data_IF_743321014255
#
_entry.id   IF_743321014255
#
_cell.length_a   1.000
_cell.length_b   1.000
_cell.length_c   1.000
_cell.angle_alpha   90.00
_cell.angle_beta   90.00
_cell.angle_gamma   90.00
#
_symmetry.space_group_name_H-M   'P 1'
#
loop_
_entity.id
_entity.type
_entity.pdbx_description
1 polymer ?
#
# COMPACT_ATOMS: atom_id res chain seq x y z
N UNK A 1 14.28 -38.28 7.24
CA UNK A 1 12.39 -38.96 7.34
C UNK A 1 13.21 -39.76 6.55
N UNK A 2 12.05 -41.41 6.75
CA UNK A 2 12.53 -42.28 6.05
C UNK A 2 11.08 -42.45 4.14
N UNK A 3 10.57 -41.31 4.54
CA UNK A 3 9.26 -40.86 3.47
C UNK A 3 9.06 -39.70 3.55
N UNK A 4 8.91 -39.35 1.91
CA UNK A 4 8.37 -37.85 1.96
C UNK A 4 7.43 -37.57 3.16
N UNK A 5 7.61 -36.14 3.45
CA UNK A 5 6.89 -35.51 4.96
C UNK A 5 6.61 -34.05 4.30
N UNK A 6 5.30 -33.39 4.98
CA UNK A 6 5.02 -32.24 5.06
C UNK A 6 5.88 -31.60 5.81
N UNK A 7 5.98 -30.01 5.85
CA UNK A 7 6.58 -28.90 7.27
C UNK A 7 6.10 -29.19 8.03
N UNK A 8 4.68 -29.15 7.99
CA UNK A 8 3.92 -29.29 9.68
C UNK A 8 4.13 -30.75 9.80
N UNK A 9 4.81 -31.99 9.19
CA UNK A 9 5.02 -33.05 9.99
C UNK A 9 6.65 -32.86 10.59
N UNK A 10 7.43 -32.15 10.42
CA UNK A 10 8.61 -32.10 10.52
C UNK A 10 8.39 -31.06 12.20
N UNK A 11 7.18 -30.03 11.96
CA UNK A 11 7.47 -29.16 13.11
C UNK A 11 6.63 -29.97 14.55
N UNK A 12 5.86 -30.99 13.84
CA UNK A 12 4.70 -31.89 14.55
C UNK A 12 5.83 -33.14 15.56
N UNK A 13 6.69 -33.62 14.99
CA UNK A 13 7.44 -34.81 15.33
C UNK A 13 8.91 -33.67 16.04
N UNK A 14 9.06 -32.65 16.10
CA UNK A 14 9.98 -31.92 16.60
C UNK A 14 9.19 -31.40 18.59
N UNK A 15 7.90 -31.00 18.07
CA UNK A 15 6.85 -31.20 19.06
C UNK A 15 5.25 -30.65 19.43
N UNK A 16 4.67 -30.83 19.38
CA UNK A 16 3.09 -30.33 19.46
C UNK A 16 2.61 -28.73 19.96
N UNK A 17 3.54 -28.18 20.54
CA UNK A 17 4.02 -26.68 20.57
C UNK A 17 4.41 -26.13 19.66
N UNK A 18 5.55 -26.90 18.89
CA UNK A 18 6.13 -25.78 17.48
C UNK A 18 5.06 -26.30 16.13
N UNK A 19 4.49 -27.11 16.01
CA UNK A 19 3.59 -27.45 15.43
C UNK A 19 2.49 -26.43 15.39
N UNK A 20 1.82 -26.25 16.47
CA UNK A 20 0.79 -24.88 16.81
C UNK A 20 1.12 -23.60 16.69
N UNK A 21 2.50 -23.34 16.89
CA UNK A 21 3.21 -22.33 16.85
C UNK A 21 3.56 -21.91 14.90
N UNK A 22 3.50 -22.90 14.63
CA UNK A 22 4.11 -22.58 12.71
C UNK A 22 2.85 -22.00 11.92
N UNK A 23 3.15 -21.21 11.49
CA UNK A 23 2.51 -20.21 10.23
C UNK A 23 3.25 -20.55 8.84
N UNK A 24 4.38 -20.75 8.40
CA UNK A 24 5.07 -21.49 7.01
C UNK A 24 5.77 -22.30 7.51
N UNK A 25 7.04 -22.69 6.36
CA UNK A 25 8.19 -23.26 6.35
C UNK A 25 8.75 -22.10 5.58
N UNK A 26 10.12 -22.55 5.68
CA UNK A 26 11.13 -22.13 4.59
C UNK A 26 12.32 -23.28 4.19
N UNK A 27 12.15 -23.05 3.10
CA UNK A 27 12.32 -24.56 2.72
C UNK A 27 13.84 -24.29 1.28
N UNK A 28 15.19 -24.62 1.61
CA UNK A 28 16.37 -23.95 1.47
C UNK A 28 16.32 -22.25 0.59
N UNK A 29 16.09 -21.22 1.50
CA UNK A 29 15.61 -19.62 1.47
C UNK A 29 14.21 -19.76 0.99
N UNK A 30 13.59 -20.63 0.43
CA UNK A 30 12.40 -20.11 0.20
C UNK A 30 10.92 -20.51 1.31
N UNK A 31 10.41 -19.32 1.01
CA UNK A 31 8.79 -19.73 2.01
C UNK A 31 8.12 -20.69 1.12
N UNK A 32 6.69 -21.21 2.23
CA UNK A 32 6.12 -22.06 1.66
C UNK A 32 5.17 -22.73 2.60
N UNK A 33 4.06 -23.21 1.86
CA UNK A 33 3.31 -23.75 3.19
C UNK A 33 2.98 -24.71 4.17
N UNK A 34 2.61 -24.89 4.97
CA UNK A 34 2.87 -25.75 5.79
C UNK A 34 2.63 -27.32 5.46
N UNK A 35 1.99 -27.60 4.52
CA UNK A 35 1.60 -28.71 3.91
C UNK A 35 2.41 -29.40 2.76
N UNK A 36 3.47 -28.19 2.46
CA UNK A 36 4.65 -28.47 1.28
C UNK A 36 5.26 -29.89 1.89
N UNK A 37 5.57 -30.49 0.69
CA UNK A 37 6.28 -32.03 0.81
C UNK A 37 7.63 -32.21 0.02
N UNK A 38 8.32 -32.37 1.66
CA UNK A 38 9.73 -32.37 1.54
C UNK A 38 9.60 -33.73 1.01
N UNK A 39 10.47 -33.83 -0.30
CA UNK A 39 10.93 -35.01 -1.07
C UNK A 39 12.21 -35.44 -1.15
N UNK A 40 13.18 -34.11 -0.91
CA UNK A 40 14.49 -34.51 -1.04
C UNK A 40 15.32 -34.04 0.13
N UNK A 41 16.68 -34.23 1.16
CA UNK A 41 17.16 -33.84 1.98
C UNK A 41 17.61 -32.27 1.14
N UNK A 42 16.93 -31.04 2.37
CA UNK A 42 17.03 -29.69 2.32
C UNK A 42 17.56 -29.29 3.83
N UNK A 43 17.41 -27.86 3.84
CA UNK A 43 17.23 -27.23 4.79
C UNK A 43 16.11 -26.70 5.53
N UNK A 44 15.11 -26.98 5.94
CA UNK A 44 14.30 -26.35 6.93
C UNK A 44 14.09 -25.16 7.91
N UNK A 45 13.97 -24.46 7.84
CA UNK A 45 13.40 -23.30 8.97
C UNK A 45 11.90 -23.53 9.21
N UNK A 46 11.30 -23.39 10.57
CA UNK A 46 10.16 -23.52 11.15
C UNK A 46 9.57 -22.17 11.22
N UNK A 47 8.78 -21.07 10.64
CA UNK A 47 8.45 -19.64 10.87
C UNK A 47 6.97 -19.75 11.74
N UNK A 48 7.45 -18.95 12.58
CA UNK A 48 6.69 -18.77 13.67
C UNK A 48 6.00 -17.13 13.96
N UNK A 49 4.99 -16.42 14.62
CA UNK A 49 4.83 -15.36 14.97
C UNK A 49 6.04 -14.44 15.38
N UNK A 50 7.14 -14.81 16.23
CA UNK A 50 8.67 -14.08 16.17
C UNK A 50 8.75 -13.60 15.36
N UNK A 51 8.81 -14.38 14.61
CA UNK A 51 10.19 -13.95 12.90
C UNK A 51 9.74 -13.20 12.40
N UNK A 52 10.76 -12.00 12.44
CA UNK A 52 10.24 -11.07 11.60
C UNK A 52 9.53 -11.23 10.01
N UNK A 53 9.85 -12.07 9.51
CA UNK A 53 8.85 -12.19 8.15
C UNK A 53 7.81 -12.81 8.31
N UNK A 54 7.06 -13.48 9.16
CA UNK A 54 5.97 -14.10 9.32
C UNK A 54 4.69 -12.75 9.57
N UNK A 55 5.29 -11.07 10.01
CA UNK A 55 4.52 -10.12 9.57
C UNK A 55 3.83 -10.26 8.13
N UNK A 56 4.99 -10.60 6.89
CA UNK A 56 4.42 -10.19 5.97
C UNK A 56 2.67 -11.20 5.53
N UNK A 57 3.42 -12.47 5.77
CA UNK A 57 2.14 -13.39 5.75
C UNK A 57 0.96 -13.25 6.24
N UNK A 58 0.83 -12.62 7.64
CA UNK A 58 -0.20 -12.82 8.36
C UNK A 58 -0.78 -11.01 7.97
N UNK A 59 0.20 -10.35 7.35
CA UNK A 59 -0.95 -9.60 6.60
C UNK A 59 -1.64 -9.73 5.09
N UNK A 60 -0.82 -10.60 4.47
CA UNK A 60 -1.47 -10.59 2.99
C UNK A 60 -2.42 -12.17 3.30
N UNK A 61 -2.39 -13.01 4.31
CA UNK A 61 -3.29 -14.00 4.87
C UNK A 61 -4.62 -12.72 5.28
N UNK A 62 -4.41 -11.52 6.25
CA UNK A 62 -5.22 -10.70 6.74
C UNK A 62 -6.19 -10.03 5.68
N UNK A 63 -5.24 -9.99 4.47
CA UNK A 63 -6.06 -9.10 3.03
C UNK A 63 -6.94 -10.41 2.67
N UNK A 64 -6.55 -11.51 2.06
CA UNK A 64 -7.64 -12.63 1.49
C UNK A 64 -8.56 -12.58 2.83
N UNK A 65 -8.89 -12.68 4.46
CA UNK A 65 -9.81 -12.40 5.19
C UNK A 65 -10.38 -11.34 4.92
N UNK A 66 -10.36 -10.22 4.70
CA UNK A 66 -10.88 -9.07 4.41
C UNK A 66 -11.71 -8.84 3.10
N UNK A 67 -10.92 -9.61 2.84
CA UNK A 67 -11.87 -10.42 1.13
C UNK A 67 -12.87 -11.09 1.00
N UNK A 68 -12.69 -12.16 2.07
CA UNK A 68 -13.87 -13.15 2.13
C UNK A 68 -15.00 -12.70 2.80
N UNK A 69 -14.04 -11.39 3.71
CA UNK A 69 -15.49 -10.67 4.68
C UNK A 69 -16.70 -10.05 3.80
N UNK A 70 -15.80 -9.43 3.21
CA UNK A 70 -16.55 -8.05 2.10
C UNK A 70 -17.21 -8.86 1.36
N UNK A 71 -16.91 -10.70 0.89
CA UNK A 71 -18.10 -11.04 0.05
C UNK A 71 -19.30 -11.33 0.58
N UNK A 72 -18.42 -12.06 1.74
CA UNK A 72 -19.82 -12.48 2.35
C UNK A 72 -20.76 -11.13 3.25
N UNK A 73 -20.28 -10.06 3.60
CA UNK A 73 -20.95 -9.08 3.89
C UNK A 73 -22.21 -8.16 2.50
N UNK A 74 -21.16 -8.40 1.41
CA UNK A 74 -21.63 -7.43 0.18
C UNK A 74 -21.82 -8.61 -0.47
N UNK A 75 -22.59 -9.23 -0.82
CA UNK A 75 -22.30 -10.47 -2.20
C UNK A 75 -22.19 -10.22 -3.55
N UNK A 76 -22.56 -9.14 -4.01
CA UNK A 76 -22.46 -8.21 -5.22
C UNK A 76 -20.89 -7.71 -5.64
N UNK A 77 -20.04 -7.50 -4.40
CA UNK A 77 -19.10 -6.92 -4.99
C UNK A 77 -17.84 -7.72 -5.48
N UNK A 78 -16.98 -7.20 -6.44
CA UNK A 78 -16.06 -7.51 -6.95
C UNK A 78 -14.77 -7.06 -5.96
N UNK A 79 -13.75 -8.25 -6.17
CA UNK A 79 -12.38 -8.47 -5.38
C UNK A 79 -11.20 -8.25 -6.24
N UNK A 80 -10.28 -7.44 -6.43
CA UNK A 80 -9.49 -6.86 -6.95
C UNK A 80 -7.68 -7.55 -6.90
N UNK A 81 -7.33 -7.04 -6.26
CA UNK A 81 -5.71 -6.77 -5.64
C UNK A 81 -5.17 -6.56 -4.28
N UNK A 82 -5.35 -7.50 -3.56
CA UNK A 82 -4.82 -7.18 -2.11
C UNK A 82 -3.52 -7.74 -1.51
N UNK A 83 -1.88 -6.54 -1.91
CA UNK A 83 -1.18 -6.74 -1.27
C UNK A 83 -0.79 -6.81 0.08
N UNK A 84 -0.06 -7.21 0.89
CA UNK A 84 0.97 -6.60 1.90
C UNK A 84 1.93 -5.52 1.52
N UNK A 85 1.61 -4.55 2.78
CA UNK A 85 2.74 -3.50 2.81
C UNK A 85 3.40 -3.38 3.54
N UNK A 86 4.14 -2.53 4.01
CA UNK A 86 5.58 -2.51 5.14
C UNK A 86 4.75 -2.26 6.07
N UNK A 87 3.73 -1.81 6.63
CA UNK A 87 2.82 -1.10 8.01
C UNK A 87 1.74 -2.20 7.91
N UNK A 88 1.51 -3.14 7.23
CA UNK A 88 -0.22 -3.31 6.83
C UNK A 88 -0.87 -4.40 5.72
N UNK A 89 -1.92 -3.89 5.32
CA UNK A 89 -2.44 -4.34 4.12
C UNK A 89 -3.26 -3.64 3.26
N UNK A 90 -3.73 -3.56 2.09
CA UNK A 90 -5.11 -3.22 1.63
C UNK A 90 -5.88 -3.93 0.80
N UNK A 91 -7.26 -4.11 0.27
CA UNK A 91 -7.59 -4.67 -0.62
C UNK A 91 -8.37 -4.01 -1.71
N UNK A 92 -8.38 -3.85 -2.81
CA UNK A 92 -9.10 -2.78 -3.57
C UNK A 92 -10.65 -3.73 -4.11
N UNK A 93 -11.62 -3.18 -3.94
CA UNK A 93 -12.96 -3.38 -4.78
C UNK A 93 -13.66 -2.75 -5.52
N UNK A 94 -14.13 -3.39 -6.23
CA UNK A 94 -15.20 -2.74 -7.51
C UNK A 94 -16.46 -3.11 -6.55
N UNK A 95 -17.25 -1.86 -6.17
CA UNK A 95 -18.32 -2.03 -5.31
C UNK A 95 -19.14 -0.65 -5.84
N UNK A 96 -20.39 -1.16 -5.95
CA UNK A 96 -21.26 0.07 -6.60
C UNK A 96 -21.53 1.38 -5.98
N UNK A 97 -21.04 1.47 -4.66
CA UNK A 97 -21.17 2.56 -4.14
C UNK A 97 -20.11 2.80 -2.62
N UNK A 98 -19.84 4.37 -2.68
CA UNK A 98 -19.10 4.67 -1.84
C UNK A 98 -19.05 3.55 -0.41
N UNK A 99 -17.70 2.99 -0.06
CA UNK A 99 -18.03 2.51 1.26
C UNK A 99 -18.32 3.28 2.42
N UNK A 100 -19.29 3.28 3.14
CA UNK A 100 -19.26 3.99 4.67
C UNK A 100 -18.52 3.93 5.76
N UNK A 101 -18.25 4.39 7.17
CA UNK A 101 -17.97 3.85 8.11
C UNK A 101 -18.39 2.83 8.54
N UNK A 102 -19.31 2.92 8.81
CA UNK A 102 -20.68 1.22 9.23
C UNK A 102 -19.99 0.53 8.67
N UNK A 103 -19.78 0.41 7.06
CA UNK A 103 -19.82 -1.13 6.68
C UNK A 103 -18.14 -1.09 6.71
N UNK A 104 -17.42 -0.61 7.15
CA UNK A 104 -16.09 -1.38 7.15
C UNK A 104 -16.08 -1.73 9.07
N UNK A 105 -17.28 -1.21 9.67
CA UNK A 105 -17.35 -1.44 11.13
C UNK A 105 -17.63 -2.83 10.78
N UNK A 106 -18.85 -2.73 9.82
CA UNK A 106 -19.22 -4.30 9.78
C UNK A 106 -18.28 -5.01 9.02
N UNK A 107 -17.52 -5.13 7.96
CA UNK A 107 -16.38 -5.76 7.70
C UNK A 107 -15.49 -6.16 8.40
N UNK A 108 -14.84 -5.59 10.24
CA UNK A 108 -14.16 -5.97 10.99
C UNK A 108 -15.11 -6.75 11.54
N UNK A 109 -15.98 -6.32 12.18
CA UNK A 109 -16.92 -7.58 13.21
C UNK A 109 -16.77 -8.72 12.28
N UNK A 110 -16.96 -8.74 11.19
CA UNK A 110 -17.70 -10.38 10.11
C UNK A 110 -15.94 -10.70 10.13
N UNK A 111 -14.84 -9.66 9.83
CA UNK A 111 -13.44 -10.43 9.66
C UNK A 111 -12.99 -11.58 11.40
N UNK A 112 -13.40 -10.68 12.04
CA UNK A 112 -13.64 -11.15 13.80
C UNK A 112 -14.47 -12.66 13.69
N UNK A 113 -15.22 -12.51 13.51
CA UNK A 113 -16.48 -14.20 13.73
C UNK A 113 -15.55 -14.79 12.39
N UNK A 114 -14.89 -14.42 11.45
CA UNK A 114 -13.78 -15.49 10.50
C UNK A 114 -12.59 -15.88 11.15
N UNK A 115 -12.30 -15.51 11.79
CA UNK A 115 -11.09 -15.66 12.82
C UNK A 115 -11.46 -16.62 13.95
N UNK A 116 -12.34 -16.67 14.48
CA UNK A 116 -13.15 -17.31 15.76
C UNK A 116 -13.44 -18.73 15.30
N UNK A 117 -13.46 -18.63 13.57
CA UNK A 117 -13.98 -19.73 13.25
C UNK A 117 -12.75 -20.54 12.68
N UNK A 118 -12.30 -20.70 12.73
CA UNK A 118 -10.31 -21.12 12.96
C UNK A 118 -10.32 -21.86 11.34
N UNK A 119 -11.21 -21.43 10.36
CA UNK A 119 -11.03 -22.14 8.77
C UNK A 119 -9.85 -22.27 8.31
N UNK A 120 -9.79 -23.58 8.24
CA UNK A 120 -8.35 -24.43 7.50
C UNK A 120 -8.10 -23.46 5.82
N UNK A 121 -7.14 -23.24 5.63
CA UNK A 121 -6.64 -22.67 4.79
C UNK A 121 -5.98 -23.33 4.15
N UNK A 122 -6.58 -24.32 2.65
CA UNK A 122 -6.09 -25.12 1.88
C UNK A 122 -5.44 -24.65 0.19
N UNK A 123 -4.70 -25.16 -0.45
CA UNK A 123 -4.39 -24.77 -2.00
C UNK A 123 -4.32 -25.41 -2.67
N UNK A 124 -4.28 -25.34 -3.90
CA UNK A 124 -4.09 -26.61 -5.07
C UNK A 124 -3.72 -25.82 -6.21
N UNK A 125 -2.74 -26.25 -6.71
CA UNK A 125 -2.80 -25.61 -8.68
C UNK A 125 -3.32 -25.61 -9.20
N UNK A 126 -3.23 -25.05 -10.64
CA UNK A 126 -4.92 -24.99 -11.50
C UNK A 126 -4.55 -24.48 -13.01
N UNK A 127 -4.91 -25.41 -13.86
CA UNK A 127 -4.58 -24.65 -15.35
C UNK A 127 -5.73 -23.02 -15.27
N UNK A 128 -4.83 -22.08 -16.35
CA UNK A 128 -5.53 -20.86 -16.34
C UNK A 128 -7.02 -21.51 -17.66
N UNK A 129 -6.99 -22.16 -17.87
CA UNK A 129 -8.49 -22.37 -18.15
C UNK A 129 -9.58 -22.44 -16.96
N UNK A 130 -9.12 -23.85 -16.03
CA UNK A 130 -9.39 -23.66 -14.41
C UNK A 130 -10.13 -22.61 -14.20
N UNK A 131 -8.77 -22.01 -13.79
CA UNK A 131 -8.89 -20.75 -13.09
C UNK A 131 -10.00 -19.51 -13.68
N UNK A 132 -9.99 -18.97 -14.94
CA UNK A 132 -10.26 -18.39 -15.67
C UNK A 132 -11.92 -19.06 -15.64
N UNK A 133 -12.36 -20.33 -15.65
CA UNK A 133 -14.05 -20.86 -16.12
C UNK A 133 -14.04 -20.09 -14.05
N UNK A 134 -13.66 -20.67 -13.32
CA UNK A 134 -14.22 -20.76 -11.74
C UNK A 134 -14.20 -19.10 -11.59
N UNK A 135 -13.64 -18.45 -11.90
CA UNK A 135 -13.72 -17.04 -11.57
C UNK A 135 -14.66 -16.30 -12.52
N UNK A 136 -15.31 -16.60 -14.09
CA UNK A 136 -16.14 -16.39 -14.67
C UNK A 136 -17.46 -17.16 -13.67
N UNK A 137 -17.22 -18.33 -13.40
CA UNK A 137 -18.65 -18.94 -12.70
C UNK A 137 -19.25 -18.19 -11.41
N UNK A 138 -18.33 -17.40 -10.76
CA UNK A 138 -17.98 -16.98 -9.43
C UNK A 138 -18.57 -15.43 -9.90
N UNK A 139 -18.40 -14.74 -11.05
CA UNK A 139 -18.56 -13.25 -11.67
C UNK A 139 -17.35 -12.01 -11.41
N UNK A 140 -16.48 -12.78 -10.89
CA UNK A 140 -15.23 -12.20 -10.72
C UNK A 140 -14.40 -11.92 -12.03
N UNK A 141 -14.86 -10.81 -12.34
CA UNK A 141 -14.32 -10.01 -13.74
C UNK A 141 -12.94 -10.02 -13.91
N UNK A 142 -12.38 -9.12 -12.52
CA UNK A 142 -11.15 -8.59 -12.27
C UNK A 142 -10.10 -9.83 -11.98
N UNK A 143 -10.57 -10.89 -11.09
CA UNK A 143 -9.68 -11.97 -11.22
C UNK A 143 -9.17 -13.06 -12.26
N UNK A 144 -10.44 -12.83 -13.03
CA UNK A 144 -10.25 -13.28 -14.78
C UNK A 144 -9.11 -12.70 -15.66
N UNK A 145 -9.38 -10.94 -16.01
CA UNK A 145 -8.06 -10.30 -16.33
C UNK A 145 -6.81 -10.82 -16.03
N UNK A 146 -6.89 -10.79 -14.34
CA UNK A 146 -5.18 -10.90 -13.86
C UNK A 146 -4.72 -12.11 -14.22
N UNK A 147 -5.52 -13.19 -14.07
CA UNK A 147 -5.08 -14.42 -14.56
C UNK A 147 -4.39 -14.35 -15.80
N UNK A 148 -5.69 -13.71 -17.17
CA UNK A 148 -4.98 -13.83 -18.33
C UNK A 148 -3.86 -13.02 -18.67
N UNK A 149 -3.31 -12.29 -17.85
CA UNK A 149 -2.27 -11.73 -17.39
C UNK A 149 -0.75 -12.04 -17.19
N UNK A 150 -1.41 -13.10 -16.09
CA UNK A 150 -0.26 -13.80 -15.78
C UNK A 150 0.90 -14.93 -16.85
N UNK A 151 2.19 -14.74 -16.99
CA UNK A 151 2.65 -15.19 -18.10
C UNK A 151 2.58 -16.97 -18.20
N UNK A 152 2.43 -17.70 -19.21
CA UNK A 152 2.01 -18.63 -19.49
C UNK A 152 2.69 -19.84 -18.24
N UNK A 153 4.07 -19.18 -18.86
CA UNK A 153 5.36 -20.43 -18.04
C UNK A 153 4.92 -20.17 -16.20
N UNK A 154 4.40 -19.49 -15.96
CA UNK A 154 4.15 -19.18 -14.10
C UNK A 154 2.72 -20.09 -13.50
N UNK A 155 2.76 -20.63 -12.56
CA UNK A 155 2.16 -21.77 -12.02
C UNK A 155 1.46 -20.72 -11.40
N UNK A 156 -0.45 -21.53 -11.75
CA UNK A 156 -1.28 -20.59 -10.93
C UNK A 156 -1.95 -21.39 -9.21
N UNK A 157 -1.74 -20.86 -8.67
CA UNK A 157 -2.39 -21.51 -7.21
C UNK A 157 -3.64 -20.93 -6.75
N UNK A 158 -4.48 -21.57 -6.44
CA UNK A 158 -5.94 -21.00 -5.46
C UNK A 158 -5.69 -21.22 -4.05
N UNK A 159 -5.87 -19.96 -3.43
CA UNK A 159 -6.19 -20.47 -1.94
C UNK A 159 -7.61 -20.42 -1.66
N UNK A 160 -7.86 -21.27 -0.90
CA UNK A 160 -9.70 -21.46 -0.23
C UNK A 160 -9.26 -21.47 1.28
N UNK A 161 -10.36 -20.37 2.04
CA UNK A 161 -11.14 -20.57 3.57
C UNK A 161 -12.22 -20.31 3.77
N UNK A 162 -12.66 -21.73 4.15
CA UNK A 162 -14.10 -21.99 3.73
C UNK A 162 -15.10 -21.44 2.34
N UNK A 163 -15.82 -20.87 2.23
CA UNK A 163 -16.20 -20.40 0.93
C UNK A 163 -15.56 -19.80 0.02
N UNK A 164 -14.50 -19.02 0.50
CA UNK A 164 -14.03 -17.88 -0.22
C UNK A 164 -12.86 -18.78 -1.06
N UNK A 165 -12.96 -18.02 -2.35
CA UNK A 165 -11.37 -19.14 -3.46
C UNK A 165 -11.06 -17.84 -3.88
N UNK A 166 -9.38 -17.75 -3.57
CA UNK A 166 -8.58 -16.39 -4.22
C UNK A 166 -7.51 -16.89 -4.92
N UNK A 167 -6.80 -16.50 -5.68
CA UNK A 167 -5.81 -16.45 -6.83
C UNK A 167 -4.49 -15.55 -6.04
N UNK A 168 -3.55 -16.54 -5.79
CA UNK A 168 -2.74 -15.97 -4.98
C UNK A 168 -1.61 -16.94 -5.26
N UNK A 169 -0.09 -16.45 -5.15
CA UNK A 169 1.37 -16.88 -4.78
C UNK A 169 1.84 -17.65 -3.64
N UNK A 170 1.12 -17.19 -1.98
CA UNK A 170 1.06 -17.34 -0.87
C UNK A 170 2.40 -16.94 -0.75
N UNK A 171 3.19 -17.88 0.53
CA UNK A 171 2.24 -18.56 1.04
C UNK A 171 1.18 -18.38 2.38
N UNK A 172 0.64 -18.74 2.88
CA UNK A 172 -0.59 -18.22 3.75
C UNK A 172 -0.36 -18.81 5.33
N UNK A 173 -0.96 -18.06 6.10
CA UNK A 173 -1.32 -19.04 7.76
C UNK A 173 -2.11 -20.66 7.09
N UNK A 174 -2.02 -21.05 8.41
CA UNK A 174 -2.75 -22.66 8.02
C UNK A 174 -4.13 -22.61 8.19
N UNK A 175 -4.31 -21.14 9.10
CA UNK A 175 -6.01 -21.36 9.41
C UNK A 175 -5.98 -19.84 9.34
N UNK A 176 -7.57 -19.35 9.43
CA UNK A 176 -7.81 -17.72 9.63
C UNK A 176 -7.64 -17.47 11.60
N UNK A 177 -7.67 -18.77 12.28
CA UNK A 177 -7.25 -18.17 13.79
C UNK A 177 -6.51 -17.93 14.26
N UNK A 178 -5.46 -17.80 13.27
CA UNK A 178 -3.88 -17.27 13.24
C UNK A 178 -4.05 -15.74 12.83
N UNK A 179 -4.61 -14.99 12.89
CA UNK A 179 -4.86 -14.04 12.12
C UNK A 179 -5.99 -12.97 13.41
N UNK A 180 -5.27 -13.08 14.72
CA UNK A 180 -6.19 -12.54 15.85
C UNK A 180 -5.98 -11.18 16.04
N UNK A 181 -4.98 -10.24 15.29
CA UNK A 181 -4.86 -8.61 15.74
C UNK A 181 -4.76 -8.08 14.28
N UNK A 182 -5.72 -7.47 14.14
CA UNK A 182 -5.98 -6.50 12.70
C UNK A 182 -6.73 -5.29 13.08
N UNK A 183 -6.49 -4.05 12.27
CA UNK A 183 -7.72 -3.35 12.04
C UNK A 183 -7.51 -2.62 11.27
N UNK A 184 -9.05 -2.34 10.79
CA UNK A 184 -9.06 -1.30 9.62
C UNK A 184 -8.78 -0.24 10.03
N UNK A 185 -8.43 0.71 8.88
CA UNK A 185 -7.42 2.21 9.18
C UNK A 185 -8.31 3.22 7.74
N UNK A 186 -8.00 3.21 6.91
CA UNK A 186 -8.29 4.57 6.03
C UNK A 186 -8.93 3.59 4.68
N UNK A 187 -9.76 4.42 4.04
CA UNK A 187 -10.47 4.02 2.84
C UNK A 187 -9.30 5.44 1.73
N UNK A 188 -9.32 4.91 0.60
CA UNK A 188 -8.67 5.32 -0.59
C UNK A 188 -9.38 4.82 -1.91
N UNK A 189 -9.56 5.74 -2.89
CA UNK A 189 -9.60 5.45 -4.15
C UNK A 189 -8.25 4.96 -5.01
N UNK A 190 -8.93 4.21 -5.79
CA UNK A 190 -7.62 3.87 -6.71
C UNK A 190 -8.14 3.34 -7.55
N UNK A 191 -7.64 3.63 -9.17
CA UNK A 191 -7.76 3.38 -10.33
C UNK A 191 -7.15 2.21 -10.71
N UNK A 192 -7.99 1.27 -11.37
CA UNK A 192 -7.51 -0.17 -11.72
C UNK A 192 -6.12 -0.05 -12.33
N UNK A 193 -4.76 -0.64 -12.17
CA UNK A 193 -3.94 -1.24 -12.51
C UNK A 193 -3.01 0.48 -12.78
N UNK A 194 -3.36 1.70 -12.13
CA UNK A 194 -3.40 2.64 -11.56
C UNK A 194 -3.32 3.71 -12.74
N UNK A 195 -4.26 3.83 -13.78
CA UNK A 195 -4.54 3.92 -15.31
C UNK A 195 -5.74 4.93 -15.01
N UNK A 196 -5.48 6.78 -14.60
CA UNK A 196 -6.50 7.09 -14.20
C UNK A 196 -8.14 7.23 -15.58
N UNK A 197 -7.52 6.62 -16.70
CA UNK A 197 -8.44 6.11 -17.36
C UNK A 197 -9.44 4.78 -17.17
N UNK A 198 -9.33 3.98 -16.49
CA UNK A 198 -9.89 2.71 -16.01
C UNK A 198 -11.17 3.23 -14.74
N UNK A 199 -11.62 1.98 -14.59
CA UNK A 199 -12.63 2.17 -13.59
C UNK A 199 -12.06 2.50 -12.37
N UNK A 200 -12.36 3.49 -11.16
CA UNK A 200 -11.98 3.75 -10.07
C UNK A 200 -12.65 2.55 -8.83
N UNK A 201 -11.36 2.10 -7.91
CA UNK A 201 -11.62 0.99 -6.88
C UNK A 201 -11.78 1.62 -5.88
N UNK A 202 -12.25 0.94 -4.82
CA UNK A 202 -12.30 1.38 -3.47
C UNK A 202 -11.40 0.65 -2.73
N UNK A 203 -10.07 1.38 -2.56
CA UNK A 203 -9.46 0.70 -1.33
C UNK A 203 -9.63 0.78 -0.02
N UNK A 204 -9.37 -0.60 0.58
CA UNK A 204 -9.57 -0.54 2.17
C UNK A 204 -8.04 -0.87 2.79
N UNK A 205 -7.81 -0.01 3.77
CA UNK A 205 -6.56 -0.20 4.08
C UNK A 205 -6.63 -1.14 5.41
N UNK A 206 -5.57 -2.06 6.16
CA UNK A 206 -5.86 -2.54 7.75
C UNK A 206 -4.42 -2.58 7.68
N UNK A 207 -4.10 -2.88 8.58
CA UNK A 207 -2.54 -3.61 9.78
C UNK A 207 -3.13 -4.48 10.25
N UNK A 208 -2.17 -6.07 10.18
CA UNK A 208 -2.34 -6.99 11.15
C UNK A 208 -1.00 -7.31 11.88
N UNK A 209 -0.68 -7.81 13.03
CA UNK A 209 0.26 -7.97 13.75
C UNK A 209 0.24 -9.26 14.29
N UNK A 210 1.72 -9.81 15.19
CA UNK A 210 1.45 -11.04 15.72
C UNK A 210 0.88 -11.43 16.58
N UNK A 211 0.39 -10.34 17.57
CA UNK A 211 -0.30 -10.29 18.26
C UNK A 211 -0.97 -8.84 19.14
N UNK A 212 -2.06 -8.54 20.37
CA UNK A 212 -2.89 -7.38 20.22
C UNK A 212 -1.46 -6.28 21.03
N UNK A 213 -0.77 -6.85 21.80
CA UNK A 213 0.08 -5.39 21.99
C UNK A 213 1.17 -4.91 21.27
N UNK A 214 1.26 -5.39 19.98
CA UNK A 214 1.91 -4.85 18.86
C UNK A 214 1.25 -3.98 17.78
N UNK A 215 -0.30 -4.37 17.70
CA UNK A 215 -1.18 -3.78 16.99
C UNK A 215 -1.37 -2.60 18.10
N UNK A 216 -1.53 -2.41 19.05
CA UNK A 216 -2.07 -1.68 20.02
C UNK A 216 -1.21 -0.45 20.31
N UNK A 217 0.51 -0.97 20.13
CA UNK A 217 1.50 0.19 20.23
C UNK A 217 1.52 0.71 18.87
N UNK A 218 1.45 0.11 17.47
CA UNK A 218 1.40 0.72 16.14
C UNK A 218 0.01 1.71 16.00
N UNK A 219 -1.19 1.25 16.27
CA UNK A 219 -2.47 2.48 16.45
C UNK A 219 -1.30 3.31 17.36
N UNK A 220 -1.48 2.97 18.85
CA UNK A 220 -1.08 4.56 19.60
C UNK A 220 0.00 5.49 18.53
N UNK A 221 1.20 4.79 17.85
CA UNK A 221 2.06 5.77 17.36
C UNK A 221 1.42 6.31 16.11
N UNK A 222 0.11 5.75 15.70
CA UNK A 222 -0.30 6.22 14.25
C UNK A 222 -0.75 7.67 14.93
N UNK A 223 -1.92 7.37 16.20
CA UNK A 223 -2.70 8.42 16.97
C UNK A 223 -1.72 9.47 17.07
N UNK A 224 -0.47 9.23 17.80
CA UNK A 224 0.66 10.52 18.05
C UNK A 224 1.20 11.17 16.47
N UNK A 225 1.48 10.46 16.04
CA UNK A 225 1.43 11.26 14.26
C UNK A 225 0.75 11.99 13.96
N UNK A 226 -0.78 11.71 14.32
CA UNK A 226 -1.50 12.16 13.60
C UNK A 226 -2.20 13.82 14.52
N UNK A 227 -1.60 13.64 15.58
CA UNK A 227 -1.38 14.88 16.68
C UNK A 227 -0.16 15.72 16.40
N UNK A 228 -0.09 15.49 15.62
CA UNK A 228 1.39 16.24 15.00
C UNK A 228 1.55 16.38 13.46
N UNK A 229 0.10 16.37 12.90
CA UNK A 229 0.46 16.68 11.49
C UNK A 229 -0.02 18.25 11.63
N UNK A 230 1.13 18.83 10.34
CA UNK A 230 1.55 19.91 10.31
C UNK A 230 -0.19 20.66 9.42
N UNK A 231 -0.93 19.95 8.68
CA UNK A 231 -2.10 20.33 8.48
C UNK A 231 -3.18 20.49 9.29
N UNK A 232 -3.60 19.58 10.26
CA UNK A 232 -4.03 19.94 11.79
C UNK A 232 -3.61 21.34 12.33
N UNK A 233 -2.28 21.04 12.77
CA UNK A 233 -1.67 21.99 13.39
C UNK A 233 -1.88 23.46 13.28
N UNK A 234 -1.94 23.79 11.44
CA UNK A 234 -2.18 24.94 10.66
C UNK A 234 -3.66 25.59 10.44
N UNK A 235 -4.00 24.48 10.41
CA UNK A 235 -5.63 25.03 10.97
C UNK A 235 -5.67 25.38 12.49
N UNK A 236 -5.49 24.72 13.61
CA UNK A 236 -5.62 24.78 14.75
C UNK A 236 -5.34 26.09 15.62
N UNK A 237 -3.79 26.41 15.19
CA UNK A 237 -3.03 27.51 15.16
C UNK A 237 -3.33 29.00 14.65
N UNK A 238 -3.74 28.61 12.72
CA UNK A 238 -4.63 29.36 12.28
C UNK A 238 -3.19 30.34 11.54
N UNK A 239 -2.23 29.36 10.83
CA UNK A 239 -1.04 29.65 10.52
C UNK A 239 -0.98 29.15 8.86
N UNK A 240 -2.31 28.87 8.13
CA UNK A 240 -1.99 28.85 6.66
C UNK A 240 -3.33 28.33 6.64
N UNK A 241 -3.95 28.25 5.04
CA UNK A 241 -5.07 27.60 4.77
C UNK A 241 -4.51 27.47 3.04
N UNK A 242 -5.63 26.35 2.96
CA UNK A 242 -5.87 25.93 1.02
C UNK A 242 -6.74 26.44 0.50
N UNK A 243 -6.98 26.93 -0.30
CA UNK A 243 -8.47 26.80 -1.35
C UNK A 243 -8.43 26.59 -2.82
N UNK A 244 -9.27 26.33 -3.23
CA UNK A 244 -9.63 25.59 -4.61
C UNK A 244 -9.39 26.51 -6.11
N UNK A 245 -9.41 27.98 -5.40
CA UNK A 245 -9.17 28.84 -6.43
C UNK A 245 -7.23 28.39 -6.55
N UNK A 246 -6.34 28.45 -5.78
CA UNK A 246 -5.56 28.25 -5.83
C UNK A 246 -4.56 26.73 -5.39
N UNK A 247 -5.10 25.63 -6.25
CA UNK A 247 -4.29 24.49 -6.03
C UNK A 247 -2.95 24.22 -5.44
N UNK A 248 -2.53 23.88 -4.53
CA UNK A 248 -1.72 23.49 -3.79
C UNK A 248 -0.53 24.86 -3.22
N UNK A 249 -1.57 25.85 -3.11
CA UNK A 249 -0.82 26.81 -3.17
C UNK A 249 -1.16 27.42 -1.57
N UNK A 250 -0.33 27.40 -0.66
CA UNK A 250 -1.09 28.36 0.25
C UNK A 250 -1.10 29.61 0.80
N UNK A 251 -2.36 29.70 1.38
CA UNK A 251 -2.72 31.18 2.22
C UNK A 251 -1.88 31.55 3.41
N UNK A 252 -0.74 32.05 3.67
CA UNK A 252 -0.33 32.04 4.67
C UNK A 252 -1.06 33.34 6.01
N UNK A 253 -1.23 32.64 6.93
CA UNK A 253 -2.25 33.90 7.63
C UNK A 253 -0.95 34.50 8.56
N UNK A 254 -0.75 35.65 9.57
CA UNK A 254 -0.09 36.66 10.49
C UNK A 254 1.24 35.45 10.88
N UNK A 255 0.66 34.61 11.51
CA UNK A 255 1.54 33.49 12.47
C UNK A 255 2.16 33.06 11.56
N UNK A 256 1.18 32.28 10.64
CA UNK A 256 2.19 31.40 10.05
C UNK A 256 3.63 32.15 9.57
N UNK A 257 3.14 33.63 8.92
CA UNK A 257 3.78 33.84 8.08
C UNK A 257 5.19 34.85 8.76
N UNK A 258 4.83 35.23 9.86
CA UNK A 258 5.91 35.36 10.99
C UNK A 258 6.79 34.17 11.25
N UNK A 259 6.58 33.62 11.09
CA UNK A 259 7.40 32.02 11.58
C UNK A 259 8.22 31.98 10.46
N UNK A 260 7.97 31.80 8.50
CA UNK A 260 8.36 32.09 7.26
C UNK A 260 9.35 33.21 7.52
N UNK A 261 8.99 34.36 7.87
CA UNK A 261 9.65 35.44 7.92
C UNK A 261 11.27 34.88 8.92
N UNK A 262 11.11 34.68 9.72
CA UNK A 262 11.91 34.38 10.61
C UNK A 262 13.13 33.64 9.87
N UNK A 263 12.21 32.11 9.73
CA UNK A 263 13.94 31.15 8.65
C UNK A 263 14.05 31.89 7.69
N UNK A 264 13.43 32.87 6.75
CA UNK A 264 14.32 33.61 5.81
C UNK A 264 14.90 34.46 6.43
N UNK A 265 14.94 35.35 7.31
CA UNK A 265 16.14 36.11 8.12
C UNK A 265 17.50 35.23 8.51
N UNK A 266 17.08 34.13 9.18
CA UNK A 266 17.80 33.37 9.64
C UNK A 266 18.99 32.64 8.51
N UNK A 267 18.19 32.53 7.52
CA UNK A 267 19.05 31.80 6.00
C UNK A 267 19.58 33.12 5.14
N UNK A 268 19.04 34.45 4.95
CA UNK A 268 19.99 35.06 4.76
C UNK A 268 21.00 35.51 5.38
N UNK A 269 20.55 35.25 6.69
CA UNK A 269 22.05 35.40 7.53
C UNK A 269 22.90 34.33 7.25
N UNK A 270 22.71 33.41 7.41
CA UNK A 270 23.84 32.30 6.96
C UNK A 270 24.19 32.63 5.53
N UNK A 271 23.51 33.10 4.61
CA UNK A 271 24.31 33.04 3.30
C UNK A 271 25.34 34.37 3.78
N UNK A 272 24.45 35.75 4.26
CA UNK A 272 25.99 36.63 3.65
C UNK A 272 26.67 35.93 4.88
N UNK A 273 27.00 35.58 6.22
CA UNK A 273 27.84 35.31 6.74
C UNK A 273 29.11 33.75 6.08
N UNK A 274 28.55 33.48 4.63
CA UNK A 274 29.05 32.17 3.56
C UNK A 274 29.38 33.18 2.85
N UNK A 275 29.29 34.44 2.51
CA UNK A 275 29.91 35.68 1.32
C UNK A 275 28.96 35.28 0.14
N UNK A 276 28.32 34.71 0.63
CA UNK A 276 27.04 34.61 -0.60
C UNK A 276 26.50 35.82 -1.04
N UNK A 277 26.18 36.63 -2.29
CA UNK A 277 25.84 37.36 -2.96
C UNK A 277 24.02 37.53 -3.00
N UNK A 278 23.34 37.48 -2.44
CA UNK A 278 21.63 37.45 -2.72
C UNK A 278 21.18 38.29 -3.73
N UNK A 279 20.47 37.38 -4.95
CA UNK A 279 20.20 37.87 -5.88
C UNK A 279 18.58 37.78 -6.60
N UNK A 280 17.89 38.18 -7.35
CA UNK A 280 16.34 38.60 -7.48
C UNK A 280 16.47 38.20 -9.42
N UNK A 281 16.19 36.77 -9.43
CA UNK A 281 16.22 37.03 -10.86
C UNK A 281 14.60 37.15 -11.27
N UNK A 282 13.98 37.25 -11.95
CA UNK A 282 12.57 37.09 -12.80
C UNK A 282 11.54 36.10 -12.60
N UNK A 283 10.61 36.07 -11.75
CA UNK A 283 9.82 35.09 -12.14
C UNK A 283 8.91 34.23 -12.86
N UNK A 284 8.85 35.03 -14.48
CA UNK A 284 8.45 34.50 -15.85
C UNK A 284 9.98 34.95 -16.90
N UNK A 285 10.07 34.03 -17.24
CA UNK A 285 11.42 33.72 -18.40
C UNK A 285 10.61 33.32 -19.39
N UNK A 286 11.18 33.44 -20.44
CA UNK A 286 10.85 32.90 -22.06
C UNK A 286 11.47 31.51 -22.40
N UNK A 287 10.79 31.04 -22.95
CA UNK A 287 10.13 29.57 -22.85
C UNK A 287 11.98 29.05 -23.45
N UNK A 288 12.48 29.95 -24.54
CA UNK A 288 13.83 29.68 -24.65
C UNK A 288 14.58 29.64 -23.98
N UNK A 289 14.88 30.53 -23.01
CA UNK A 289 15.83 29.90 -21.90
C UNK A 289 16.38 28.69 -21.45
N UNK A 290 14.57 28.25 -21.17
CA UNK A 290 14.45 26.58 -20.68
C UNK A 290 15.01 25.68 -21.65
N UNK A 291 14.40 25.84 -22.82
CA UNK A 291 14.82 25.01 -24.06
C UNK A 291 16.58 24.81 -24.25
N UNK A 292 17.10 26.08 -23.76
CA UNK A 292 18.48 26.21 -23.75
C UNK A 292 19.34 25.55 -22.75
N UNK A 293 18.63 25.66 -21.84
CA UNK A 293 19.04 25.08 -20.21
C UNK A 293 18.67 23.18 -20.56
N UNK A 294 17.71 22.67 -21.64
CA UNK A 294 17.41 21.59 -21.11
C UNK A 294 16.18 20.88 -20.24
N UNK A 295 16.33 22.39 -19.76
CA UNK A 295 15.04 21.56 -18.76
C UNK A 295 13.77 21.85 -19.29
N UNK A 296 13.60 22.45 -20.68
CA UNK A 296 12.18 22.24 -21.33
C UNK A 296 11.95 20.80 -21.99
N UNK A 297 12.92 19.75 -22.31
CA UNK A 297 13.10 18.59 -22.58
C UNK A 297 12.03 17.78 -21.74
N UNK A 298 12.47 18.04 -20.62
CA UNK A 298 12.58 17.20 -19.03
C UNK A 298 11.08 17.36 -18.66
N UNK A 299 11.13 18.79 -18.31
CA UNK A 299 10.03 18.73 -17.35
C UNK A 299 8.51 20.11 -18.32
N UNK A 300 9.16 20.13 -19.35
CA UNK A 300 7.99 21.06 -20.00
C UNK A 300 6.48 20.80 -20.39
N UNK A 301 6.50 19.51 -20.46
CA UNK A 301 5.23 18.69 -20.50
C UNK A 301 4.14 18.18 -19.90
N UNK A 302 4.80 18.30 -18.28
CA UNK A 302 4.06 17.76 -16.94
C UNK A 302 4.47 18.51 -16.02
N UNK A 303 5.14 19.62 -16.07
CA UNK A 303 6.06 19.88 -14.40
C UNK A 303 6.05 21.27 -14.67
N UNK A 304 5.41 22.33 -15.17
CA UNK A 304 5.93 23.68 -15.81
C UNK A 304 4.54 24.35 -16.11
N UNK A 305 4.45 25.24 -15.64
CA UNK A 305 3.31 26.39 -15.81
C UNK A 305 3.83 27.54 -16.58
N UNK A 306 3.16 27.61 -18.23
CA UNK A 306 2.99 28.62 -18.74
C UNK A 306 2.04 30.00 -19.26
N UNK A 307 2.10 31.06 -19.55
CA UNK A 307 1.93 31.97 -19.94
C UNK A 307 1.77 32.41 -21.31
N UNK A 308 1.24 33.42 -21.78
CA UNK A 308 1.53 33.93 -23.42
C UNK A 308 1.44 35.78 -23.40
N UNK A 309 2.36 36.30 -24.04
CA UNK A 309 2.15 37.55 -23.96
C UNK A 309 2.84 38.07 -25.24
N UNK A 310 1.79 38.87 -26.12
CA UNK A 310 2.96 39.88 -27.48
C UNK A 310 3.67 38.52 -27.99
N UNK A 311 3.10 37.37 -28.79
CA UNK A 311 3.15 36.16 -29.58
C UNK A 311 4.39 35.28 -28.93
N UNK A 312 4.78 35.61 -27.75
CA UNK A 312 5.68 35.17 -26.68
C UNK A 312 5.18 34.19 -25.83
N UNK A 313 5.78 32.35 -25.51
CA UNK A 313 5.25 31.85 -24.60
C UNK A 313 6.40 31.80 -23.78
N UNK A 314 6.16 31.89 -22.15
CA UNK A 314 6.79 32.43 -21.00
C UNK A 314 6.36 31.37 -19.79
N UNK A 315 7.28 31.14 -19.66
CA UNK A 315 7.35 29.89 -18.57
C UNK A 315 7.36 30.34 -17.03
N UNK A 316 6.71 30.35 -15.80
CA UNK A 316 7.30 30.38 -14.96
C UNK A 316 7.88 29.37 -14.04
N UNK A 317 9.26 30.54 -13.71
CA UNK A 317 10.28 29.44 -12.89
C UNK A 317 10.06 27.89 -11.99
N UNK A 318 10.86 27.13 -12.68
CA UNK A 318 10.34 25.73 -11.79
C UNK A 318 11.47 25.40 -10.57
N UNK A 319 12.70 26.39 -11.59
CA UNK A 319 13.93 26.32 -10.45
C UNK A 319 14.99 28.06 -10.72
N UNK A 320 16.02 28.54 -10.02
CA UNK A 320 16.51 29.39 -9.82
C UNK A 320 17.65 29.17 -10.89
N UNK A 321 18.27 28.52 -11.09
CA UNK A 321 19.72 27.89 -11.93
C UNK A 321 19.57 29.10 -13.52
N UNK A 322 18.68 28.62 -14.32
CA UNK A 322 19.06 29.70 -15.64
C UNK A 322 19.37 31.18 -15.46
N UNK A 323 18.30 31.41 -14.69
CA UNK A 323 18.41 32.96 -14.19
C UNK A 323 19.54 33.62 -13.28
N UNK A 324 19.84 32.57 -12.28
CA UNK A 324 21.22 32.95 -12.09
C UNK A 324 22.37 32.94 -12.80
N UNK A 325 22.35 32.01 -14.01
CA UNK A 325 23.19 32.10 -14.98
C UNK A 325 23.58 33.19 -15.55
N UNK A 326 22.45 34.33 -15.89
CA UNK A 326 22.02 35.21 -16.61
C UNK A 326 22.93 36.40 -15.26
N UNK A 327 22.91 36.33 -14.29
CA UNK A 327 23.71 37.50 -13.49
C UNK A 327 24.78 37.15 -13.49
N UNK A 328 25.56 35.70 -13.30
CA UNK A 328 26.47 35.68 -13.38
C UNK A 328 27.98 36.14 -14.43
#
# INVERSE_FOLDING_TARGET
FAKPVTVYQVAERIGAGLAKAALVGEVDGKLVDLDYVIEKNTKLRIITAKDPEALGIIRHSTAHLLAQAAKQVFPNIQVTIGPDIENGFYYDFAFERPFTPEDIEKLEQRMQELVKQDLLVTHWEVTRNEAVKLFKDMGETYKVQIVEEIPEDQKLTLYKQGDFVDLCRGPHVPSTGKLGAFKLTKLAGAYWRGDSNNEMLQRVYGTAWANKKDLQSYLDRIAQAEKRDHRKLGKVMDLFHFQEEAPGMAFWHDKGYRIYQAVIAYMRKALQDNDYQEIAAPQILDRSLWEKSGHWAKFGKSNMFTTKSENRTYVIKPMNCPGHIQIY
#
